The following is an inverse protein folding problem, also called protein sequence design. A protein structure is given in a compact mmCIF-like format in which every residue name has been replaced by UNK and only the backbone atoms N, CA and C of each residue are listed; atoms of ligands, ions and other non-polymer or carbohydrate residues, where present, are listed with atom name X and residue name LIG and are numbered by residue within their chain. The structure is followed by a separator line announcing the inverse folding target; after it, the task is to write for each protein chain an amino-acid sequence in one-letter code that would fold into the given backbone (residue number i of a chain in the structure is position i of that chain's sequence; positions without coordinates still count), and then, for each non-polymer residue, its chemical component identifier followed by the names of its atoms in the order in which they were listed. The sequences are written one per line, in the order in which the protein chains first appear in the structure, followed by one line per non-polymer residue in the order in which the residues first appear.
data_IF_962912879961
#
_entry.id   IF_962912879961
#
_cell.length_a   1.000
_cell.length_b   1.000
_cell.length_c   1.000
_cell.angle_alpha   90.00
_cell.angle_beta   90.00
_cell.angle_gamma   90.00
#
_symmetry.space_group_name_H-M   'P 1'
#
loop_
_entity.id
_entity.type
_entity.pdbx_description
1 polymer ?
#
# COMPACT_ATOMS: atom_id res chain seq x y z
N UNK A 1 -22.87 53.89 10.68
CA UNK A 1 -23.45 52.13 10.54
C UNK A 1 -22.60 51.62 8.99
N UNK A 2 -21.91 52.35 8.16
CA UNK A 2 -21.10 51.93 7.02
C UNK A 2 -20.07 51.24 6.88
N UNK A 3 -18.98 51.48 8.28
CA UNK A 3 -17.74 51.30 8.39
C UNK A 3 -17.47 50.03 9.26
N UNK A 4 -18.38 49.23 9.61
CA UNK A 4 -18.72 47.65 10.19
C UNK A 4 -18.83 46.80 8.93
N UNK A 5 -19.72 47.02 8.08
CA UNK A 5 -19.68 46.09 7.66
C UNK A 5 -18.79 45.57 6.21
N UNK A 6 -17.94 46.73 6.11
CA UNK A 6 -16.76 46.06 5.41
C UNK A 6 -15.38 45.67 6.25
N UNK A 7 -15.16 45.75 7.47
CA UNK A 7 -14.22 44.69 8.36
C UNK A 7 -15.24 43.37 8.33
N UNK A 8 -16.21 43.08 8.00
CA UNK A 8 -16.93 41.44 8.12
C UNK A 8 -16.68 40.81 6.86
N UNK A 9 -16.77 41.82 5.74
CA UNK A 9 -16.84 40.92 4.34
C UNK A 9 -15.34 40.33 4.22
N UNK A 10 -13.74 41.15 4.70
CA UNK A 10 -12.52 40.73 4.78
C UNK A 10 -12.36 39.66 5.55
N UNK A 11 -12.75 39.52 6.97
CA UNK A 11 -12.46 37.81 7.67
C UNK A 11 -13.11 37.42 7.05
N UNK A 12 -14.50 36.98 6.01
CA UNK A 12 -14.30 35.64 5.37
C UNK A 12 -13.97 35.39 4.30
N UNK A 13 -12.70 36.04 3.54
CA UNK A 13 -12.31 35.85 2.41
C UNK A 13 -10.83 34.68 2.72
N UNK A 14 -10.63 34.55 3.99
CA UNK A 14 -9.40 34.08 4.64
C UNK A 14 -9.75 32.89 4.90
N UNK A 15 -10.59 31.40 4.73
CA UNK A 15 -10.71 30.54 4.96
C UNK A 15 -9.73 29.80 4.52
N UNK A 16 -8.13 28.92 4.89
CA UNK A 16 -7.42 29.17 4.02
C UNK A 16 -8.31 27.28 3.37
N UNK A 17 -7.99 27.31 2.27
CA UNK A 17 -8.90 26.40 1.85
C UNK A 17 -7.65 24.90 2.33
N UNK A 18 -8.78 24.13 2.63
CA UNK A 18 -8.16 23.02 3.50
C UNK A 18 -7.98 21.79 2.48
N UNK A 19 -6.42 21.74 1.72
CA UNK A 19 -5.86 21.45 0.78
C UNK A 19 -6.40 19.85 0.96
N UNK A 20 -7.02 18.63 0.09
CA UNK A 20 -7.40 17.45 0.44
C UNK A 20 -6.30 16.55 0.53
N UNK A 21 -5.92 16.29 1.87
CA UNK A 21 -4.64 15.11 1.58
C UNK A 21 -5.24 13.90 1.07
N UNK A 22 -3.67 13.35 0.69
CA UNK A 22 -4.05 12.07 -0.25
C UNK A 22 -2.83 11.37 0.47
N UNK A 23 -3.52 9.80 0.26
CA UNK A 23 -2.75 9.18 0.49
C UNK A 23 -2.68 7.68 -0.27
N UNK A 24 -1.11 7.38 -0.82
CA UNK A 24 -1.00 6.44 -1.90
C UNK A 24 -0.96 4.84 -1.44
N UNK A 25 -1.16 3.89 -1.58
CA UNK A 25 -0.64 2.54 -1.34
C UNK A 25 -0.53 2.12 -2.52
N UNK A 26 0.72 1.36 -3.00
CA UNK A 26 1.08 0.65 -4.33
C UNK A 26 2.56 -0.30 -4.05
N UNK A 27 2.07 -1.54 -4.65
CA UNK A 27 3.38 -2.47 -4.73
C UNK A 27 3.91 -2.31 -6.29
N UNK A 28 5.06 -1.30 -6.46
CA UNK A 28 5.77 -1.12 -7.32
C UNK A 28 6.53 -1.98 -8.60
N UNK A 29 6.46 -3.13 -7.82
CA UNK A 29 7.16 -4.40 -8.27
C UNK A 29 8.77 -3.78 -8.78
N UNK A 30 9.26 -4.62 -7.85
CA UNK A 30 10.70 -4.78 -7.63
C UNK A 30 11.63 -3.28 -7.70
N UNK A 31 10.72 -2.28 -7.04
CA UNK A 31 11.79 -1.30 -7.13
C UNK A 31 11.50 -0.20 -8.40
N UNK A 32 9.97 -0.26 -8.86
CA UNK A 32 9.54 0.21 -10.01
C UNK A 32 10.56 -0.30 -11.56
N UNK A 33 11.11 -1.40 -11.62
CA UNK A 33 11.73 -2.06 -12.51
C UNK A 33 11.54 -1.55 -13.67
N UNK A 34 10.76 -1.35 -14.19
CA UNK A 34 10.15 -0.63 -15.45
C UNK A 34 10.08 0.73 -15.99
N UNK A 35 10.48 1.73 -14.88
CA UNK A 35 11.16 2.96 -15.17
C UNK A 35 12.79 2.89 -14.60
N UNK A 36 13.20 2.20 -13.98
CA UNK A 36 14.88 2.09 -13.80
C UNK A 36 15.54 3.04 -14.51
N UNK A 37 15.51 2.31 -16.18
CA UNK A 37 16.21 2.83 -17.22
C UNK A 37 15.79 4.53 -17.89
N UNK A 38 14.74 4.62 -17.00
CA UNK A 38 14.48 5.89 -17.37
C UNK A 38 14.85 7.14 -15.87
N UNK A 39 15.79 6.49 -15.38
CA UNK A 39 15.88 6.79 -13.98
C UNK A 39 14.01 7.37 -13.42
N UNK A 40 13.49 6.84 -13.09
CA UNK A 40 11.99 7.10 -12.52
C UNK A 40 11.67 8.24 -12.76
N UNK A 41 11.99 8.72 -14.11
CA UNK A 41 10.86 10.09 -14.25
C UNK A 41 9.79 9.81 -14.38
N UNK A 42 8.91 8.58 -15.06
CA UNK A 42 7.37 8.62 -15.17
C UNK A 42 6.88 8.37 -13.91
N UNK A 43 7.46 7.51 -12.73
CA UNK A 43 6.82 7.55 -11.71
C UNK A 43 6.83 8.53 -10.86
N UNK A 44 7.78 9.58 -10.96
CA UNK A 44 7.81 10.73 -10.23
C UNK A 44 7.14 11.68 -10.64
N UNK A 45 6.72 11.85 -12.24
CA UNK A 45 5.99 12.56 -12.52
C UNK A 45 4.43 11.96 -12.06
N UNK A 46 4.37 11.21 -12.17
CA UNK A 46 2.45 10.28 -11.64
C UNK A 46 2.46 10.76 -10.55
N UNK A 47 3.49 11.15 -9.27
CA UNK A 47 3.28 11.30 -7.80
C UNK A 47 3.44 12.70 -8.23
N UNK A 48 4.06 13.44 -8.52
CA UNK A 48 3.80 15.14 -9.00
C UNK A 48 2.53 15.33 -9.09
N UNK A 49 1.97 14.51 -10.06
CA UNK A 49 0.52 15.08 -10.58
C UNK A 49 -0.74 14.39 -9.57
N UNK A 50 -0.91 13.46 -9.21
CA UNK A 50 -1.58 12.70 -8.28
C UNK A 50 -1.39 13.53 -6.87
N UNK A 51 0.08 14.20 -6.74
CA UNK A 51 0.47 15.04 -5.47
C UNK A 51 -0.22 14.46 -3.85
N UNK A 52 0.15 12.99 -3.53
CA UNK A 52 -0.21 12.42 -2.31
C UNK A 52 0.61 13.05 -0.75
N UNK A 53 0.26 13.30 -0.26
CA UNK A 53 0.98 13.40 1.04
C UNK A 53 1.41 12.82 1.72
N UNK A 54 1.29 11.34 1.26
CA UNK A 54 2.02 10.19 2.09
C UNK A 54 1.90 9.25 1.36
N UNK A 55 2.68 8.45 1.19
CA UNK A 55 2.64 6.85 -0.23
C UNK A 55 3.61 5.86 1.02
N UNK A 56 2.61 4.89 0.89
CA UNK A 56 3.11 3.21 0.92
C UNK A 56 3.58 2.33 -0.36
N UNK A 57 4.87 1.60 -0.23
CA UNK A 57 5.21 1.37 -1.33
C UNK A 57 5.18 -0.33 -0.75
N UNK A 58 5.23 -1.35 -1.69
CA UNK A 58 5.51 -2.54 -1.64
C UNK A 58 6.95 -2.82 -2.46
N UNK A 59 7.54 -3.53 -2.56
CA UNK A 59 8.68 -4.23 -3.38
C UNK A 59 9.42 -3.44 -3.91
N UNK A 60 9.93 -2.22 -2.39
CA UNK A 60 10.67 -0.60 -2.91
C UNK A 60 11.88 -1.22 -2.88
N UNK A 61 12.72 -2.23 -3.70
CA UNK A 61 13.99 -2.50 -4.17
C UNK A 61 14.43 -2.74 -5.48
N UNK A 62 15.24 -1.93 -5.84
CA UNK A 62 15.95 -2.40 -7.31
C UNK A 62 16.60 -4.01 -7.03
N UNK A 63 15.73 -4.52 -8.13
CA UNK A 63 15.96 -5.84 -8.34
C UNK A 63 16.89 -6.27 -9.74
N UNK A 64 16.12 -5.46 -11.07
CA UNK A 64 17.02 -5.51 -12.27
C UNK A 64 18.39 -4.50 -12.32
N UNK A 65 19.34 -5.23 -12.69
CA UNK A 65 20.51 -4.80 -12.28
C UNK A 65 21.49 -5.29 -13.78
N UNK A 66 21.93 -4.28 -14.33
CA UNK A 66 23.12 -4.94 -15.44
C UNK A 66 24.45 -5.14 -14.47
N UNK A 67 25.49 -5.81 -15.20
CA UNK A 67 26.19 -6.57 -14.66
C UNK A 67 27.08 -5.41 -14.12
N UNK A 68 28.04 -5.63 -13.11
CA UNK A 68 28.59 -4.72 -11.80
C UNK A 68 27.74 -3.57 -11.50
N UNK A 69 26.48 -3.67 -11.52
CA UNK A 69 26.15 -2.15 -10.74
C UNK A 69 25.26 -2.67 -9.59
N UNK A 70 25.88 -1.25 -8.68
CA UNK A 70 25.13 -1.63 -7.54
C UNK A 70 23.75 -1.12 -7.33
N UNK A 71 22.79 -1.95 -6.48
CA UNK A 71 21.44 -1.52 -6.61
C UNK A 71 21.20 0.22 -5.72
N UNK A 72 20.50 0.67 -6.99
CA UNK A 72 20.35 2.48 -6.46
C UNK A 72 19.09 2.50 -5.24
N UNK A 73 18.11 1.51 -5.47
CA UNK A 73 16.83 1.45 -4.12
C UNK A 73 17.53 0.10 -3.57
N UNK A 74 17.37 0.28 -1.96
CA UNK A 74 16.63 1.29 -1.33
C UNK A 74 17.43 2.83 -0.89
N UNK A 75 18.77 2.11 -1.17
CA UNK A 75 19.52 3.37 -0.47
C UNK A 75 19.24 4.58 -0.82
N UNK A 76 18.72 4.84 -1.93
CA UNK A 76 18.48 6.69 -2.77
C UNK A 76 17.16 6.61 -2.83
N UNK A 77 16.43 6.04 -1.80
CA UNK A 77 14.50 6.54 -1.70
C UNK A 77 14.61 8.08 -1.30
N UNK A 78 15.36 8.87 -0.33
CA UNK A 78 15.47 10.32 -0.15
C UNK A 78 15.70 10.98 -1.61
N UNK A 79 16.18 10.45 -2.08
CA UNK A 79 16.67 11.20 -3.53
C UNK A 79 15.33 11.08 -4.77
N UNK A 80 14.96 10.05 -4.74
CA UNK A 80 14.08 9.48 -5.54
C UNK A 80 11.97 10.54 -4.88
N UNK A 81 12.07 10.29 -3.19
CA UNK A 81 10.94 11.31 -2.50
C UNK A 81 11.13 12.46 -3.02
N UNK A 82 12.39 13.20 -2.67
CA UNK A 82 12.70 14.33 -2.73
C UNK A 82 12.27 15.46 -4.23
N UNK A 83 12.29 14.26 -5.23
CA UNK A 83 11.79 14.82 -6.95
C UNK A 83 10.47 14.97 -6.91
N UNK A 84 9.25 14.23 -6.14
CA UNK A 84 7.76 14.71 -6.18
C UNK A 84 7.96 15.37 -4.47
N UNK A 85 8.66 16.01 -3.95
CA UNK A 85 8.36 16.84 -2.75
C UNK A 85 7.66 15.96 -1.50
N UNK A 86 8.45 14.98 -1.53
CA UNK A 86 8.37 14.19 0.20
C UNK A 86 10.09 14.13 0.42
N UNK A 87 9.87 14.78 1.89
CA UNK A 87 11.25 15.44 2.47
C UNK A 87 11.25 13.84 3.41
N UNK A 88 10.37 13.22 3.94
CA UNK A 88 10.64 12.38 5.16
C UNK A 88 10.43 10.82 4.37
N UNK A 89 11.11 9.74 4.72
CA UNK A 89 11.49 8.38 4.16
C UNK A 89 11.64 7.48 5.31
N UNK A 90 10.73 6.94 5.80
CA UNK A 90 10.82 4.88 6.32
C UNK A 90 10.97 4.22 5.89
N UNK A 91 11.96 3.23 5.56
CA UNK A 91 12.43 1.91 5.43
C UNK A 91 11.68 0.63 6.47
N UNK A 92 11.28 -0.02 6.21
CA UNK A 92 10.52 -0.55 7.03
C UNK A 92 11.57 -1.92 7.27
N UNK A 93 12.13 -2.75 6.24
CA UNK A 93 13.20 -3.79 6.34
C UNK A 93 14.09 -3.51 5.32
N UNK A 94 15.27 -3.30 5.46
CA UNK A 94 16.79 -2.77 4.42
C UNK A 94 17.24 -4.69 4.08
N UNK A 95 16.86 -5.23 4.70
CA UNK A 95 17.52 -6.71 4.53
C UNK A 95 16.75 -7.57 3.74
N UNK A 96 15.63 -7.54 3.42
CA UNK A 96 14.42 -8.41 2.52
C UNK A 96 14.63 -8.11 0.72
N UNK A 97 14.64 -8.85 0.32
CA UNK A 97 14.13 -8.63 -0.97
C UNK A 97 12.87 -7.37 -1.77
N UNK A 98 12.33 -7.23 -0.51
CA UNK A 98 10.74 -7.28 -0.82
C UNK A 98 10.51 -5.85 0.20
N UNK A 99 11.09 -4.67 0.56
CA UNK A 99 11.15 -4.38 1.65
C UNK A 99 10.18 -3.01 1.19
N UNK A 100 9.26 -2.97 2.34
CA UNK A 100 8.42 -1.61 2.20
C UNK A 100 9.02 -0.43 2.30
N UNK A 101 8.84 0.87 1.40
CA UNK A 101 8.91 2.23 2.20
C UNK A 101 7.96 2.81 2.31
N UNK A 102 7.81 3.74 3.38
CA UNK A 102 6.92 5.10 3.24
C UNK A 102 7.82 6.16 3.46
N UNK A 103 6.85 7.16 2.24
CA UNK A 103 7.53 8.55 1.76
C UNK A 103 6.21 9.56 2.47
N UNK A 104 6.51 10.61 2.54
CA UNK A 104 5.93 11.92 3.38
C UNK A 104 5.95 13.34 3.21
N UNK A 105 5.12 13.99 3.03
CA UNK A 105 5.93 15.71 3.26
C UNK A 105 5.53 15.93 4.32
N UNK A 106 5.27 14.95 5.52
CA UNK A 106 5.29 15.16 7.04
C UNK A 106 6.35 14.73 7.95
N UNK A 107 6.58 14.81 9.11
CA UNK A 107 7.49 14.14 9.37
C UNK A 107 6.97 12.95 9.90
N UNK A 108 8.03 12.20 9.98
CA UNK A 108 8.01 10.66 10.20
C UNK A 108 8.32 10.24 11.68
N UNK A 109 7.46 9.57 12.48
CA UNK A 109 7.90 9.67 14.36
C UNK A 109 7.39 8.19 14.32
N UNK A 110 8.25 8.37 15.74
CA UNK A 110 7.64 6.52 16.75
C UNK A 110 7.90 5.86 15.93
N UNK A 111 8.68 5.04 14.70
CA UNK A 111 9.28 4.15 13.62
C UNK A 111 9.48 2.96 14.59
N UNK A 112 8.53 2.17 14.67
CA UNK A 112 8.42 0.75 14.54
C UNK A 112 8.55 -0.27 13.52
N UNK A 113 9.91 -1.22 13.54
CA UNK A 113 10.09 -2.09 12.68
C UNK A 113 9.38 -3.53 13.25
N UNK A 114 8.79 -4.65 12.65
CA UNK A 114 8.15 -5.47 12.51
C UNK A 114 8.71 -7.34 11.57
N UNK A 115 9.66 -7.22 12.36
CA UNK A 115 10.36 -8.40 11.04
C UNK A 115 9.95 -9.79 11.54
N UNK A 116 8.82 -10.16 12.91
CA UNK A 116 8.63 -11.48 13.64
C UNK A 116 9.26 -11.49 14.92
N UNK A 117 9.32 -13.12 15.15
CA UNK A 117 9.79 -13.75 15.93
C UNK A 117 10.13 -14.84 15.81
N UNK A 118 10.91 -15.44 17.13
CA UNK A 118 11.34 -17.05 16.70
C UNK A 118 10.66 -18.05 16.39
N UNK A 119 8.98 -17.83 16.58
CA UNK A 119 7.83 -18.50 16.43
C UNK A 119 7.19 -18.02 15.22
N UNK A 120 7.37 -16.84 14.85
CA UNK A 120 6.41 -16.07 14.00
C UNK A 120 7.14 -15.06 12.68
N UNK A 121 7.76 -15.81 11.53
CA UNK A 121 7.83 -14.89 10.33
C UNK A 121 7.00 -13.95 9.95
N UNK A 122 7.65 -13.13 10.20
CA UNK A 122 7.36 -11.51 8.99
C UNK A 122 8.26 -11.70 7.79
N UNK A 123 7.56 -12.17 6.45
CA UNK A 123 8.70 -12.82 6.03
C UNK A 123 9.26 -11.20 5.31
N UNK A 124 8.40 -10.67 4.73
CA UNK A 124 8.93 -8.93 3.80
C UNK A 124 9.19 -7.85 5.03
N UNK A 125 9.09 -8.08 6.30
CA UNK A 125 8.51 -7.42 7.51
C UNK A 125 7.39 -6.65 7.16
N UNK A 126 6.86 -5.51 8.17
CA UNK A 126 6.36 -4.83 8.54
C UNK A 126 6.73 -3.25 9.19
N UNK A 127 5.81 -2.15 9.07
CA UNK A 127 6.41 -0.40 9.70
C UNK A 127 5.03 -0.56 10.47
N UNK A 128 5.53 0.08 11.33
CA UNK A 128 4.41 1.29 12.33
C UNK A 128 5.04 2.60 12.31
N UNK A 129 4.56 3.10 11.74
CA UNK A 129 4.82 5.14 11.66
C UNK A 129 3.80 5.90 12.41
N UNK A 130 4.15 7.07 13.17
CA UNK A 130 3.11 7.97 13.38
C UNK A 130 3.64 9.48 12.36
N UNK A 131 2.60 10.06 11.68
CA UNK A 131 2.31 10.88 10.93
C UNK A 131 1.57 12.01 11.48
N UNK A 132 1.91 13.30 11.55
CA UNK A 132 1.40 14.12 12.14
C UNK A 132 0.21 15.09 11.36
N UNK A 133 -1.03 14.91 10.44
CA UNK A 133 -1.89 15.80 9.39
C UNK A 133 -2.51 16.54 10.14
N UNK A 134 -2.54 17.87 9.89
CA UNK A 134 -3.91 18.79 10.30
C UNK A 134 -3.83 18.63 11.81
N UNK A 135 -2.70 18.85 12.61
CA UNK A 135 -2.83 18.93 14.07
C UNK A 135 -3.45 17.02 14.76
N UNK A 136 -3.48 16.65 13.70
CA UNK A 136 -3.78 14.94 13.94
C UNK A 136 -2.34 13.59 13.76
N UNK A 137 -2.76 12.54 14.62
CA UNK A 137 -1.36 11.75 14.48
C UNK A 137 -2.13 10.63 13.87
N UNK A 138 -1.70 10.16 12.64
CA UNK A 138 -2.10 9.21 11.96
C UNK A 138 -1.05 7.77 12.46
N UNK A 139 -1.41 6.62 12.66
CA UNK A 139 -0.87 5.58 12.77
C UNK A 139 -1.21 4.98 11.74
N UNK A 140 0.11 4.80 10.46
CA UNK A 140 0.55 4.12 9.54
C UNK A 140 1.05 2.78 9.85
N UNK A 141 0.32 1.76 9.41
CA UNK A 141 1.12 0.27 9.76
C UNK A 141 1.24 0.00 7.98
N UNK A 142 2.56 -0.18 7.29
CA UNK A 142 3.11 -0.56 5.77
C UNK A 142 3.26 -2.14 6.33
N UNK A 143 2.52 -3.11 5.21
CA UNK A 143 2.42 -4.69 5.06
C UNK A 143 2.66 -4.70 3.74
N UNK A 144 3.41 -5.94 3.63
CA UNK A 144 4.16 -6.97 2.57
C UNK A 144 3.83 -8.21 3.01
N UNK A 145 2.48 -9.23 2.85
CA UNK A 145 2.76 -10.64 3.03
C UNK A 145 2.99 -11.38 2.31
N UNK A 146 4.11 -12.45 2.57
CA UNK A 146 4.44 -13.16 1.78
C UNK A 146 3.38 -14.06 0.84
N UNK A 147 4.41 -13.85 -0.48
CA UNK A 147 3.25 -14.55 -1.86
C UNK A 147 3.09 -16.43 -1.84
N UNK A 148 4.16 -17.08 -1.08
CA UNK A 148 3.79 -17.91 -0.61
C UNK A 148 4.82 -18.46 0.75
N UNK A 149 3.91 -19.83 0.68
CA UNK A 149 4.08 -20.10 2.02
C UNK A 149 5.86 -20.90 2.40
N UNK A 150 6.36 -20.14 3.57
CA UNK A 150 7.76 -20.71 3.57
C UNK A 150 7.95 -22.05 4.19
N UNK A 151 8.48 -22.96 3.56
CA UNK A 151 8.37 -24.37 3.51
C UNK A 151 8.48 -25.16 2.62
N UNK A 152 7.58 -24.65 1.67
CA UNK A 152 7.47 -25.42 0.30
C UNK A 152 8.91 -25.19 -0.24
N UNK A 153 10.01 -26.07 -0.25
CA UNK A 153 11.25 -25.92 -1.04
C UNK A 153 11.36 -25.66 -2.04
N UNK A 154 11.71 -24.38 -2.40
CA UNK A 154 12.24 -24.17 -3.86
C UNK A 154 12.83 -25.16 -4.80
N UNK A 155 12.28 -25.34 -5.73
CA UNK A 155 13.08 -26.69 -6.81
C UNK A 155 14.29 -25.87 -6.52
N UNK A 156 15.27 -26.36 -5.79
CA UNK A 156 17.17 -26.47 -6.19
C UNK A 156 16.72 -26.38 -7.70
N UNK A 157 17.44 -25.91 -8.78
CA UNK A 157 17.63 -26.04 -10.02
C UNK A 157 17.03 -25.36 -11.50
N UNK A 158 17.78 -24.75 -11.68
CA UNK A 158 17.25 -23.86 -13.30
C UNK A 158 17.26 -22.68 -13.06
N UNK A 159 18.07 -21.53 -13.81
CA UNK A 159 17.80 -20.31 -14.87
C UNK A 159 17.05 -21.41 -15.48
N UNK A 160 15.43 -21.14 -16.03
CA UNK A 160 14.35 -21.38 -16.45
C UNK A 160 14.17 -20.03 -16.71
N UNK A 161 13.57 -19.57 -18.48
CA UNK A 161 13.54 -18.92 -18.97
C UNK A 161 11.91 -18.66 -18.53
N UNK A 162 11.58 -17.37 -18.39
CA UNK A 162 9.93 -17.09 -18.14
C UNK A 162 8.92 -18.23 -18.77
N UNK A 163 8.23 -19.01 -17.54
CA UNK A 163 7.22 -19.97 -17.99
C UNK A 163 6.11 -18.99 -17.27
N UNK A 164 5.71 -18.26 -18.34
CA UNK A 164 3.68 -17.44 -17.99
C UNK A 164 3.37 -18.96 -17.39
N UNK A 165 3.21 -18.81 -15.77
CA UNK A 165 2.20 -19.63 -14.95
C UNK A 165 0.48 -19.17 -15.46
N UNK A 166 0.52 -19.88 -16.59
CA UNK A 166 -1.10 -19.65 -16.84
C UNK A 166 -2.01 -19.79 -15.37
N UNK A 167 -3.20 -18.79 -15.63
CA UNK A 167 -3.92 -18.80 -14.46
C UNK A 167 -4.00 -19.77 -13.75
N UNK A 168 -3.31 -19.88 -12.59
CA UNK A 168 -3.63 -20.69 -12.11
C UNK A 168 -5.41 -21.46 -11.37
N UNK A 169 -5.67 -21.91 -11.38
CA UNK A 169 -7.05 -22.49 -10.60
C UNK A 169 -7.12 -22.18 -9.14
N UNK A 170 -8.68 -21.98 -8.66
CA UNK A 170 -8.39 -21.81 -7.19
C UNK A 170 -8.25 -22.62 -6.32
N UNK A 171 -7.75 -23.64 -6.68
CA UNK A 171 -7.45 -24.55 -5.44
C UNK A 171 -5.98 -24.83 -5.00
N UNK A 172 -5.07 -23.95 -4.74
CA UNK A 172 -3.62 -24.17 -4.27
C UNK A 172 -3.51 -23.43 -3.25
N UNK A 173 -4.04 -22.78 -2.39
CA UNK A 173 -3.89 -21.65 -1.39
C UNK A 173 -3.77 -21.72 -0.22
N UNK A 174 -4.51 -22.51 0.34
CA UNK A 174 -4.75 -22.75 1.94
C UNK A 174 -3.35 -22.40 2.92
N UNK A 175 -2.36 -23.80 2.16
CA UNK A 175 -1.30 -23.20 3.54
C UNK A 175 -0.42 -21.91 3.45
N UNK A 176 -0.75 -21.21 2.50
CA UNK A 176 -0.06 -19.99 2.29
C UNK A 176 -0.98 -18.89 2.76
N UNK A 177 -2.38 -19.22 2.91
CA UNK A 177 -2.87 -18.29 3.72
C UNK A 177 -2.75 -18.09 5.40
N UNK A 178 -3.09 -19.62 5.72
CA UNK A 178 -2.72 -19.77 6.91
C UNK A 178 -1.50 -19.09 7.25
N UNK A 179 -0.06 -18.75 6.42
CA UNK A 179 1.01 -18.50 7.24
C UNK A 179 0.51 -17.08 6.93
N UNK A 180 0.21 -16.35 6.04
CA UNK A 180 -0.10 -14.85 5.63
C UNK A 180 -0.68 -14.82 7.23
N UNK A 181 -1.85 -15.25 7.35
CA UNK A 181 -2.71 -15.10 8.76
C UNK A 181 -2.00 -14.72 10.14
N UNK A 182 -1.20 -15.80 9.98
CA UNK A 182 -0.26 -15.70 11.53
C UNK A 182 1.10 -14.12 11.06
N UNK A 183 1.44 -13.68 9.69
CA UNK A 183 1.95 -12.54 9.93
C UNK A 183 0.92 -11.48 10.06
N UNK A 184 -0.17 -10.84 9.21
CA UNK A 184 -0.84 -10.27 9.96
C UNK A 184 -1.34 -10.16 11.30
N UNK A 185 -1.54 -11.40 11.99
CA UNK A 185 -2.25 -11.66 13.19
C UNK A 185 -0.94 -11.20 14.64
N UNK A 186 0.23 -11.53 13.63
CA UNK A 186 1.55 -10.81 14.30
C UNK A 186 1.60 -9.28 14.07
N UNK A 187 1.62 -9.11 13.18
CA UNK A 187 1.77 -7.07 12.82
C UNK A 187 0.69 -6.49 13.37
N UNK A 188 -0.87 -7.08 14.05
CA UNK A 188 -1.63 -6.62 14.76
C UNK A 188 -1.72 -6.41 16.06
N UNK A 189 -1.08 -7.74 16.48
CA UNK A 189 -1.01 -7.70 17.80
C UNK A 189 0.30 -6.76 18.32
N UNK A 190 1.44 -6.27 17.31
CA UNK A 190 2.34 -5.66 17.80
C UNK A 190 2.14 -3.72 17.22
N UNK A 191 1.21 -3.89 16.80
CA UNK A 191 0.66 -2.35 16.03
C UNK A 191 -0.79 -1.78 16.91
N UNK A 192 -1.97 -1.90 16.04
CA UNK A 192 -3.25 -1.67 17.01
C UNK A 192 -3.55 -2.23 17.61
N UNK A 193 -3.64 -3.70 18.09
CA UNK A 193 -3.49 -4.44 19.54
C UNK A 193 -3.60 -4.17 20.75
N UNK A 194 -1.99 -3.46 20.48
CA UNK A 194 -1.42 -2.60 21.65
C UNK A 194 -1.57 -1.85 22.25
N UNK A 195 -2.85 -1.23 21.71
CA UNK A 195 -3.84 0.17 22.51
C UNK A 195 -5.32 -0.34 22.84
N UNK A 196 -5.46 0.43 24.01
CA UNK A 196 -6.33 0.37 25.69
C UNK A 196 -7.60 0.36 24.02
N UNK A 197 -7.65 1.50 22.90
CA UNK A 197 -9.23 2.08 22.57
C UNK A 197 -8.52 2.47 21.27
N UNK A 198 -8.11 1.12 20.22
CA UNK A 198 -7.65 1.28 18.91
C UNK A 198 -9.02 2.02 18.42
N UNK A 199 -10.17 1.84 18.30
CA UNK A 199 -11.36 2.29 17.72
C UNK A 199 -11.26 3.72 17.75
N UNK A 200 -10.57 4.44 18.94
CA UNK A 200 -10.98 5.82 18.87
C UNK A 200 -9.56 6.62 18.22
N UNK A 201 -8.55 6.11 17.48
CA UNK A 201 -7.49 6.16 17.08
C UNK A 201 -7.56 6.39 15.74
N UNK A 202 -6.66 7.20 15.08
CA UNK A 202 -6.73 7.10 13.41
C UNK A 202 -5.69 6.01 13.01
N UNK A 203 -5.88 5.23 12.47
CA UNK A 203 -5.06 3.82 12.30
C UNK A 203 -4.99 3.35 10.63
N UNK A 204 -4.48 3.60 9.88
CA UNK A 204 -4.56 3.01 8.52
C UNK A 204 -3.47 1.57 8.34
N UNK A 205 -3.97 0.54 7.53
CA UNK A 205 -2.79 -0.57 7.53
C UNK A 205 -3.07 -0.71 6.46
N UNK A 206 -1.87 -0.31 5.24
CA UNK A 206 -1.75 -0.57 4.05
C UNK A 206 -0.87 -1.27 3.44
N UNK A 207 -0.75 -1.84 1.86
CA UNK A 207 -0.53 -2.66 1.65
C UNK A 207 -0.69 -3.79 0.61
N UNK A 208 0.46 -4.81 0.24
CA UNK A 208 -0.54 -6.11 -0.52
C UNK A 208 -0.15 -6.84 0.28
N UNK A 209 -1.21 -7.40 0.69
CA UNK A 209 -1.66 -8.64 1.45
C UNK A 209 -1.50 -10.20 0.88
N UNK A 210 -1.42 -9.86 -0.40
CA UNK A 210 -1.65 -11.23 -0.92
C UNK A 210 -1.91 -12.65 -1.28
N UNK A 211 -3.54 -12.22 -0.59
CA UNK A 211 -4.83 -12.91 -0.20
C UNK A 211 -6.02 -12.12 -0.53
N UNK A 212 -6.69 -12.83 -0.59
CA UNK A 212 -8.70 -12.33 -1.19
C UNK A 212 -9.33 -12.35 -0.12
N UNK A 213 -9.94 -11.55 -0.10
CA UNK A 213 -11.76 -11.24 0.89
C UNK A 213 -12.68 -11.86 0.66
N UNK A 214 -13.37 -12.15 1.55
CA UNK A 214 -14.67 -12.85 1.44
C UNK A 214 -15.71 -11.74 1.05
N UNK A 215 -15.85 -10.57 1.07
CA UNK A 215 -16.10 -9.31 0.59
C UNK A 215 -16.21 -9.44 -0.61
N UNK A 216 -15.18 -10.05 -1.79
CA UNK A 216 -15.54 -9.76 -2.90
C UNK A 216 -15.92 -11.13 -3.17
N UNK A 217 -16.25 -12.30 -2.65
CA UNK A 217 -16.70 -13.34 -2.91
C UNK A 217 -17.58 -13.51 -3.78
N UNK A 218 -18.74 -12.25 -4.10
CA UNK A 218 -19.56 -12.50 -5.31
C UNK A 218 -18.81 -12.43 -6.73
N UNK A 219 -17.74 -12.07 -6.75
CA UNK A 219 -16.91 -12.35 -7.71
C UNK A 219 -15.88 -13.76 -8.16
N UNK A 220 -15.48 -13.75 -6.97
CA UNK A 220 -14.80 -15.26 -6.91
C UNK A 220 -15.89 -16.37 -6.98
N UNK A 221 -16.76 -16.61 -6.34
CA UNK A 221 -17.84 -17.81 -6.57
C UNK A 221 -16.97 -18.89 -5.49
N UNK A 222 -16.50 -18.67 -4.76
CA UNK A 222 -16.00 -19.98 -4.00
C UNK A 222 -17.04 -20.05 -2.83
N UNK A 223 -16.47 -21.01 -1.98
CA UNK A 223 -17.27 -21.57 -0.56
C UNK A 223 -17.17 -20.29 0.00
N UNK A 224 -18.00 -20.28 1.25
CA UNK A 224 -17.93 -18.65 1.82
C UNK A 224 -17.35 -18.76 3.25
N UNK A 225 -17.03 -20.72 3.68
CA UNK A 225 -16.22 -21.18 4.43
C UNK A 225 -14.18 -21.42 4.01
N UNK A 226 -14.30 -20.73 2.82
CA UNK A 226 -13.57 -21.19 2.38
C UNK A 226 -11.95 -20.62 2.87
N UNK A 227 -11.03 -21.28 3.30
CA UNK A 227 -9.61 -20.95 3.93
C UNK A 227 -8.99 -19.86 3.29
N UNK A 228 -9.66 -19.57 1.94
CA UNK A 228 -8.35 -18.71 1.49
C UNK A 228 -8.72 -17.09 2.07
N UNK A 229 -9.56 -17.51 3.23
CA UNK A 229 -9.97 -15.77 3.68
C UNK A 229 -10.04 -15.49 4.60
N UNK A 230 -8.99 -16.43 5.05
CA UNK A 230 -8.84 -16.72 6.65
C UNK A 230 -7.85 -14.93 6.93
N UNK A 231 -7.19 -13.95 6.28
CA UNK A 231 -6.43 -13.67 6.12
C UNK A 231 -7.32 -12.54 6.70
N UNK A 232 -7.72 -12.04 5.77
CA UNK A 232 -8.79 -10.83 6.13
C UNK A 232 -10.20 -11.02 7.24
N UNK A 233 -10.80 -12.24 6.86
CA UNK A 233 -11.64 -12.88 8.16
C UNK A 233 -10.61 -12.40 9.31
N UNK A 234 -9.37 -12.78 9.23
CA UNK A 234 -9.03 -12.37 10.93
C UNK A 234 -9.11 -10.98 11.31
N UNK A 235 -8.70 -10.32 9.98
CA UNK A 235 -8.49 -8.78 10.64
C UNK A 235 -9.76 -8.20 10.78
N UNK A 236 -10.78 -8.21 10.16
CA UNK A 236 -11.93 -7.78 10.72
C UNK A 236 -13.19 -8.08 11.67
N UNK A 237 -12.71 -9.53 12.25
CA UNK A 237 -13.24 -10.15 13.51
C UNK A 237 -12.26 -9.79 14.31
N UNK A 238 -10.74 -9.45 14.51
CA UNK A 238 -10.40 -9.27 15.91
C UNK A 238 -9.46 -7.63 15.81
N UNK A 239 -10.13 -6.90 15.04
CA UNK A 239 -9.55 -5.11 14.67
C UNK A 239 -10.93 -4.61 14.52
N UNK A 240 -10.63 -3.47 15.10
CA UNK A 240 -11.37 -2.54 14.51
C UNK A 240 -11.02 -1.69 13.01
N UNK A 241 -10.58 -2.35 12.35
CA UNK A 241 -10.18 -2.25 11.11
C UNK A 241 -11.36 -2.44 9.88
N UNK A 242 -11.76 -1.74 9.02
CA UNK A 242 -12.44 -1.79 8.36
C UNK A 242 -11.86 -1.47 6.89
N UNK A 243 -12.23 -2.19 5.30
CA UNK A 243 -11.68 -2.19 4.22
C UNK A 243 -12.16 -1.05 3.83
N UNK A 244 -11.44 -0.25 3.09
CA UNK A 244 -11.59 1.33 2.77
C UNK A 244 -12.63 1.22 1.28
N UNK A 245 -11.77 0.29 0.39
CA UNK A 245 -12.33 0.27 -0.73
C UNK A 245 -13.68 -0.64 -0.12
N UNK A 246 -13.69 -1.61 -0.30
CA UNK A 246 -15.08 -2.60 0.06
C UNK A 246 -16.30 -1.51 0.96
N UNK A 247 -15.82 -0.84 1.84
CA UNK A 247 -16.92 0.44 2.45
C UNK A 247 -17.36 1.58 1.28
N UNK A 248 -15.99 1.87 0.22
CA UNK A 248 -16.47 2.78 -0.48
C UNK A 248 -17.39 2.71 -1.53
N UNK A 249 -17.05 1.14 -2.34
CA UNK A 249 -17.77 0.89 -3.19
C UNK A 249 -18.49 -0.43 -2.88
N UNK A 250 -19.73 -0.64 -2.30
CA UNK A 250 -20.32 -1.80 -1.57
C UNK A 250 -20.68 -2.28 -2.31
N UNK A 251 -20.33 -3.75 -2.83
CA UNK A 251 -21.09 -4.60 -3.95
C UNK A 251 -19.95 -4.67 -5.05
N UNK A 252 -18.97 -3.88 -5.24
CA UNK A 252 -18.47 -3.87 -6.41
C UNK A 252 -17.27 -4.21 -6.42
N UNK A 253 -16.40 -5.29 -7.29
CA UNK A 253 -15.22 -5.61 -7.55
C UNK A 253 -14.18 -4.93 -7.80
N UNK A 254 -13.37 -4.34 -7.66
CA UNK A 254 -12.23 -3.58 -8.35
C UNK A 254 -11.01 -4.58 -8.09
N UNK A 255 -10.54 -5.21 -9.18
CA UNK A 255 -9.04 -5.80 -8.80
C UNK A 255 -8.07 -4.46 -8.97
N UNK A 256 -7.21 -4.89 -7.85
CA UNK A 256 -5.93 -4.18 -7.77
C UNK A 256 -4.47 -5.02 -8.33
N UNK A 257 -4.69 -6.19 -8.88
CA UNK A 257 -3.35 -6.40 -9.73
C UNK A 257 -3.96 -7.21 -11.23
N UNK A 258 -2.69 -7.57 -11.69
CA UNK A 258 -3.18 -7.59 -13.45
C UNK A 258 -3.63 -9.22 -13.41
N UNK A 259 -2.92 -10.20 -12.57
CA UNK A 259 -3.91 -11.46 -12.28
C UNK A 259 -5.64 -11.25 -12.26
N UNK A 260 -6.03 -10.27 -12.20
CA UNK A 260 -7.54 -10.55 -11.74
C UNK A 260 -8.10 -10.42 -10.61
N UNK A 261 -6.96 -10.12 -9.47
CA UNK A 261 -7.73 -10.43 -8.23
C UNK A 261 -7.23 -9.03 -7.24
N UNK A 262 -8.30 -8.97 -6.69
CA UNK A 262 -7.95 -7.80 -5.63
C UNK A 262 -6.78 -8.31 -4.35
N UNK A 263 -6.02 -8.05 -3.77
CA UNK A 263 -5.17 -8.54 -2.85
C UNK A 263 -3.89 -7.51 -2.24
N UNK A 264 -4.25 -5.97 -2.86
CA UNK A 264 -3.55 -4.94 -2.29
C UNK A 264 -5.03 -4.44 -1.60
N UNK A 265 -4.79 -3.32 -0.18
CA UNK A 265 -6.06 -3.24 0.59
C UNK A 265 -5.02 -2.45 1.41
N UNK A 266 -6.51 -1.17 1.82
CA UNK A 266 -6.47 0.06 2.93
C UNK A 266 -7.56 -0.47 3.91
N UNK A 267 -7.04 -0.60 4.93
CA UNK A 267 -7.95 -0.60 6.42
C UNK A 267 -7.42 0.17 6.74
N UNK A 268 -8.52 0.59 7.52
CA UNK A 268 -8.82 2.17 8.29
C UNK A 268 -9.70 1.62 9.14
N UNK A 269 -9.37 2.68 11.01
CA UNK A 269 -10.58 2.47 11.93
C UNK A 269 -11.50 3.90 11.06
N UNK A 270 -12.32 3.38 12.11
CA UNK A 270 -13.89 4.18 11.65
C UNK A 270 -14.07 6.00 11.90
N UNK A 271 -12.82 6.50 12.72
CA UNK A 271 -12.59 7.81 13.04
C UNK A 271 -11.76 8.19 11.28
N UNK A 272 -10.80 7.65 10.74
CA UNK A 272 -10.52 7.29 9.69
C UNK A 272 -11.74 7.38 8.58
N UNK A 273 -12.01 6.42 8.25
CA UNK A 273 -13.37 5.81 7.18
C UNK A 273 -14.19 7.67 7.54
N UNK A 274 -14.75 7.98 8.38
CA UNK A 274 -15.58 9.05 8.36
C UNK A 274 -14.71 10.31 7.63
N UNK A 275 -13.32 10.87 7.53
CA UNK A 275 -12.70 11.07 7.04
C UNK A 275 -12.75 10.99 5.37
N UNK A 276 -12.42 9.88 5.19
CA UNK A 276 -12.29 9.86 3.46
C UNK A 276 -13.48 10.40 2.45
N UNK A 277 -13.26 11.00 1.91
CA UNK A 277 -14.09 11.39 0.86
C UNK A 277 -14.39 10.52 -0.17
N UNK A 278 -12.82 10.30 -0.73
CA UNK A 278 -13.06 8.96 -2.21
C UNK A 278 -11.89 8.15 -1.90
N UNK A 279 -12.23 6.89 -2.41
CA UNK A 279 -10.94 5.89 -2.54
C UNK A 279 -10.76 4.88 -3.68
N UNK A 280 -10.24 5.19 -4.65
CA UNK A 280 -10.10 4.73 -5.58
C UNK A 280 -8.89 3.80 -6.41
N UNK A 281 -8.95 2.41 -6.85
CA UNK A 281 -8.28 1.60 -7.18
C UNK A 281 -7.91 2.04 -8.73
N UNK A 282 -6.57 2.88 -8.89
CA UNK A 282 -6.48 3.65 -10.32
C UNK A 282 -6.32 2.39 -11.44
N UNK A 283 -7.22 2.85 -12.44
CA UNK A 283 -7.22 1.30 -13.86
C UNK A 283 -6.80 2.51 -14.95
N UNK A 284 -6.80 3.35 -14.58
CA UNK A 284 -6.41 4.11 -15.89
C UNK A 284 -5.71 5.94 -15.51
N UNK A 285 -5.03 6.53 -16.15
CA UNK A 285 -4.58 7.88 -15.93
C UNK A 285 -3.18 7.92 -16.27
N UNK A 286 -2.65 6.28 -15.60
CA UNK A 286 -0.88 6.37 -15.63
C UNK A 286 -0.27 5.47 -16.63
N UNK A 287 -1.22 4.36 -17.39
CA UNK A 287 -1.05 3.71 -18.93
C UNK A 287 -1.60 4.36 -20.00
N UNK A 288 -2.78 4.99 -19.94
CA UNK A 288 -3.87 5.51 -21.00
C UNK A 288 -2.89 6.45 -21.79
N UNK A 289 -2.33 7.39 -20.85
CA UNK A 289 -1.41 8.66 -21.44
C UNK A 289 -0.41 8.05 -22.58
N UNK A 290 0.59 6.88 -22.00
CA UNK A 290 1.59 6.57 -23.24
C UNK A 290 0.64 6.32 -24.66
N UNK A 291 -0.21 5.37 -24.28
CA UNK A 291 -0.87 4.74 -25.51
C UNK A 291 -1.39 5.81 -26.64
N UNK A 292 -1.87 6.46 -25.93
CA UNK A 292 -2.27 8.11 -26.95
C UNK A 292 -1.54 8.74 -27.56
N UNK A 293 -0.52 8.84 -27.05
CA UNK A 293 0.79 9.24 -27.60
C UNK A 293 1.69 8.87 -28.43
N UNK A 294 2.10 7.52 -28.61
CA UNK A 294 3.00 6.88 -29.33
C UNK A 294 4.33 6.38 -28.96
N UNK A 295 4.38 7.50 -27.35
CA UNK A 295 5.59 6.77 -26.88
C UNK A 295 5.70 5.37 -26.28
N UNK A 296 7.03 4.89 -26.10
CA UNK A 296 7.13 3.81 -25.52
C UNK A 296 6.74 3.64 -24.58
N UNK A 297 5.77 2.28 -24.61
CA UNK A 297 4.87 1.90 -23.40
C UNK A 297 5.39 1.64 -22.14
N UNK A 298 5.16 2.35 -21.33
CA UNK A 298 5.41 2.25 -20.10
C UNK A 298 4.10 1.21 -18.94
N UNK A 299 4.43 0.18 -18.73
CA UNK A 299 3.56 -0.29 -17.50
C UNK A 299 4.35 -0.43 -16.43
N UNK A 300 3.72 -0.06 -15.58
CA UNK A 300 4.41 1.00 -14.42
C UNK A 300 4.63 -0.59 -13.49
N UNK A 301 3.74 -1.36 -13.06
CA UNK A 301 4.05 -2.39 -12.16
C UNK A 301 2.55 -3.82 -12.79
N UNK A 302 2.76 -4.62 -12.33
CA UNK A 302 1.70 -5.67 -12.08
C UNK A 302 0.44 -5.40 -11.28
N UNK A 303 0.72 -4.34 -9.92
CA UNK A 303 -0.07 -4.10 -9.64
C UNK A 303 -0.73 -2.40 -9.79
N UNK A 304 -1.90 -2.11 -8.96
CA UNK A 304 -2.59 -1.11 -9.30
C UNK A 304 -2.37 0.29 -8.24
N UNK A 305 -1.82 1.53 -7.96
CA UNK A 305 -2.43 2.15 -7.04
C UNK A 305 -3.53 2.40 -6.31
N UNK A 306 -3.72 1.96 -5.01
CA UNK A 306 -4.75 2.58 -4.20
C UNK A 306 -4.92 4.21 -3.72
N UNK A 307 -5.55 5.24 -3.88
CA UNK A 307 -5.88 6.46 -3.89
C UNK A 307 -6.44 6.62 -2.69
N UNK A 308 -6.51 6.97 -1.52
CA UNK A 308 -7.72 7.67 -0.31
C UNK A 308 -7.56 9.53 -0.65
N UNK A 309 -8.57 9.88 -0.53
CA UNK A 309 -8.71 11.60 0.28
C UNK A 309 -9.19 11.86 0.78
N UNK A 310 -8.84 12.90 1.88
CA UNK A 310 -9.80 12.95 2.94
C UNK A 310 -10.51 14.38 2.86
#
# INVERSE_FOLDING_TARGET
MRKYLITALLLLMAMPSVQARKLISWNIQDGMWSDQANNYDNFVEFLKTTNPDVCVFCEAKTTHLENGQEPYLPANWDKVAARYGHEYVYLAQDQDNSPQVITSKHPIRNIKRIAGSQDTVVGHGAGWVQIDMDGRTYNIVCMHAMPFAMGGGRPQGGMGTGRRMGPGGPGGGGGSDEFRKKEVEYVCKQTILTREHPENELWLMMGDFNSISSLDNDHYKLSADSSIYCVHDYIRNNTPYVDVIANKHPGEFIQSSQNGRRIDYIYATEPVIRQIRSAEILNSGYTEQHRATGASYWIPSDHRPILIEF
#
